data_IF_703459857991
#
_entry.id   IF_703459857991
#
_cell.length_a   1.000
_cell.length_b   1.000
_cell.length_c   1.000
_cell.angle_alpha   90.00
_cell.angle_beta   90.00
_cell.angle_gamma   90.00
#
_symmetry.space_group_name_H-M   'P 1'
#
loop_
_entity.id
_entity.type
_entity.pdbx_description
1 polymer ?
#
# COMPACT_ATOMS: atom_id res chain seq x y z
N UNK A 1 4.95 -44.02 43.63
CA UNK A 1 4.86 -42.56 43.93
C UNK A 1 4.52 -42.51 42.73
N UNK A 2 3.06 -42.15 42.49
CA UNK A 2 2.82 -41.65 40.52
C UNK A 2 3.09 -40.22 40.79
N UNK A 3 3.57 -39.48 39.73
CA UNK A 3 4.08 -38.05 39.40
C UNK A 3 3.15 -37.87 37.90
N UNK A 4 2.16 -37.00 38.25
CA UNK A 4 1.02 -36.57 37.01
C UNK A 4 1.69 -35.35 36.54
N UNK A 5 2.46 -35.32 35.48
CA UNK A 5 3.27 -34.22 34.69
C UNK A 5 2.07 -33.43 34.13
N UNK A 6 1.89 -32.15 34.53
CA UNK A 6 0.58 -31.46 33.95
C UNK A 6 1.38 -29.99 33.07
N UNK A 7 1.55 -30.71 31.88
CA UNK A 7 1.86 -29.54 30.79
C UNK A 7 0.91 -28.70 30.93
N UNK A 8 1.54 -27.35 30.89
CA UNK A 8 1.68 -25.95 30.90
C UNK A 8 0.93 -25.09 28.96
N UNK A 9 0.14 -25.57 28.58
CA UNK A 9 0.47 -24.85 27.07
C UNK A 9 0.60 -23.30 27.33
N UNK A 10 1.18 -22.76 27.01
CA UNK A 10 2.13 -21.07 27.03
C UNK A 10 1.47 -21.12 25.14
N UNK A 11 -0.04 -20.24 25.38
CA UNK A 11 -0.56 -19.35 24.04
C UNK A 11 0.55 -18.52 24.13
N UNK A 12 1.29 -18.52 23.16
CA UNK A 12 2.17 -17.24 22.97
C UNK A 12 1.33 -16.32 21.72
N UNK A 13 0.34 -15.34 21.95
CA UNK A 13 -0.57 -14.36 21.50
C UNK A 13 0.71 -14.16 20.61
N UNK A 14 1.28 -14.45 19.51
CA UNK A 14 1.92 -13.54 17.93
C UNK A 14 1.10 -12.29 17.70
N UNK A 15 1.66 -11.23 17.97
CA UNK A 15 0.94 -9.97 17.46
C UNK A 15 1.43 -10.25 16.24
N UNK A 16 0.55 -10.69 15.73
CA UNK A 16 0.65 -10.25 14.13
C UNK A 16 0.52 -8.88 13.88
N UNK A 17 1.43 -8.00 13.61
CA UNK A 17 1.72 -6.92 12.78
C UNK A 17 1.59 -7.23 11.75
N UNK A 18 -0.44 -7.20 11.24
CA UNK A 18 -0.74 -7.49 10.20
C UNK A 18 -0.25 -6.23 8.84
N UNK A 19 0.71 -6.34 8.81
CA UNK A 19 1.59 -5.63 7.50
C UNK A 19 1.45 -6.05 6.29
N UNK A 20 0.31 -5.33 6.20
CA UNK A 20 -0.64 -5.23 5.11
C UNK A 20 -0.76 -4.60 3.74
N UNK A 21 0.63 -4.60 3.21
CA UNK A 21 0.76 -4.34 2.14
C UNK A 21 -0.07 -4.11 0.94
N UNK A 22 -0.55 -2.88 0.30
CA UNK A 22 -0.94 -3.11 -0.88
C UNK A 22 -0.22 -3.31 -2.27
N UNK A 23 -0.39 -3.60 -3.58
CA UNK A 23 0.23 -3.82 -4.51
C UNK A 23 0.01 -2.72 -5.74
N UNK A 24 0.54 -2.27 -6.71
CA UNK A 24 0.26 -1.42 -7.84
C UNK A 24 1.43 -1.54 -8.88
N UNK A 25 0.60 -1.53 -10.30
CA UNK A 25 1.91 -1.68 -11.02
C UNK A 25 1.47 -0.27 -11.47
N UNK A 26 2.47 0.82 -12.06
CA UNK A 26 2.74 1.79 -12.66
C UNK A 26 2.68 1.93 -13.59
N UNK A 27 2.58 3.26 -14.67
CA UNK A 27 2.64 3.48 -15.96
C UNK A 27 3.15 4.86 -15.96
N UNK A 28 4.10 5.00 -17.30
CA UNK A 28 4.18 6.21 -17.63
C UNK A 28 3.52 7.57 -18.64
N UNK A 29 2.14 6.45 -19.09
CA UNK A 29 0.94 7.43 -19.42
C UNK A 29 -0.31 7.68 -18.55
N UNK A 30 -1.17 8.19 -18.60
CA UNK A 30 -2.17 8.44 -18.10
C UNK A 30 -3.53 7.58 -18.34
N UNK A 31 -3.26 6.52 -19.06
CA UNK A 31 -4.28 5.30 -19.82
C UNK A 31 -4.07 3.66 -19.39
N UNK A 32 -2.89 3.53 -18.33
CA UNK A 32 -1.75 2.51 -18.12
C UNK A 32 -1.62 1.73 -19.10
N UNK A 33 -1.15 2.45 -20.65
CA UNK A 33 -0.64 1.92 -21.59
C UNK A 33 0.41 0.91 -21.57
N UNK A 34 1.28 2.43 -20.84
CA UNK A 34 3.01 1.82 -21.11
C UNK A 34 3.57 1.88 -19.67
N UNK A 35 3.86 0.59 -19.25
CA UNK A 35 3.97 0.07 -17.56
C UNK A 35 5.14 0.60 -17.63
N UNK A 36 5.87 0.87 -16.25
CA UNK A 36 6.83 1.52 -15.93
C UNK A 36 7.39 0.33 -14.84
N UNK A 37 6.91 -0.04 -13.82
CA UNK A 37 7.21 -1.17 -13.19
C UNK A 37 5.98 -1.82 -12.33
N UNK A 38 6.29 -2.99 -12.25
CA UNK A 38 4.69 -3.45 -12.12
C UNK A 38 5.64 -3.95 -10.42
N UNK A 39 4.20 -4.49 -9.83
CA UNK A 39 4.48 -5.26 -8.48
C UNK A 39 5.05 -4.73 -7.55
N UNK A 40 4.80 -2.89 -7.19
CA UNK A 40 5.15 -2.34 -6.44
C UNK A 40 4.34 -2.02 -5.27
N UNK A 41 4.90 -3.04 -3.92
CA UNK A 41 4.54 -2.88 -3.37
C UNK A 41 5.01 -1.85 -2.09
N UNK A 42 3.31 -1.42 -1.49
CA UNK A 42 3.93 -0.38 -0.56
C UNK A 42 3.12 -0.64 1.08
N UNK A 43 4.60 -1.10 1.50
CA UNK A 43 4.08 -1.06 3.10
C UNK A 43 2.98 -0.78 3.88
N UNK A 44 2.51 -1.04 5.01
CA UNK A 44 2.12 -0.29 6.22
C UNK A 44 2.96 0.94 6.91
N UNK A 45 2.48 1.98 7.13
CA UNK A 45 3.68 2.81 7.68
C UNK A 45 4.45 3.65 7.35
N UNK A 46 4.54 3.17 5.64
CA UNK A 46 6.33 3.50 5.08
C UNK A 46 6.02 4.31 4.29
N UNK A 47 7.36 5.25 3.35
CA UNK A 47 6.74 5.50 2.09
C UNK A 47 7.53 4.78 1.53
N UNK A 48 6.94 4.66 0.52
CA UNK A 48 7.68 3.93 -0.87
C UNK A 48 8.14 4.98 -1.92
N UNK A 49 9.60 5.24 -1.88
CA UNK A 49 10.72 5.92 -3.08
C UNK A 49 11.34 5.31 -3.65
N UNK A 50 10.89 4.13 -3.65
CA UNK A 50 11.43 2.85 -5.20
C UNK A 50 10.25 2.97 -5.96
N UNK A 51 9.33 3.84 -6.22
CA UNK A 51 8.60 3.39 -7.43
C UNK A 51 9.28 4.39 -8.60
N UNK A 52 9.92 3.84 -9.82
CA UNK A 52 9.81 5.05 -11.14
C UNK A 52 9.11 5.83 -11.05
N UNK A 53 9.42 6.70 -11.35
CA UNK A 53 8.19 7.93 -11.75
C UNK A 53 7.27 7.89 -12.90
N UNK A 54 5.79 7.78 -12.66
CA UNK A 54 4.74 7.41 -13.03
C UNK A 54 3.53 8.33 -13.23
N UNK A 55 2.83 8.39 -14.38
CA UNK A 55 1.62 9.47 -14.39
C UNK A 55 0.11 8.27 -13.91
N UNK A 56 0.41 7.17 -14.28
CA UNK A 56 -0.91 6.13 -13.40
C UNK A 56 -1.04 5.33 -13.03
N UNK A 57 -1.54 4.57 -12.53
CA UNK A 57 -1.15 3.27 -11.75
C UNK A 57 -2.68 2.46 -11.79
N UNK A 58 -2.35 0.91 -11.47
CA UNK A 58 -3.75 -0.07 -11.12
C UNK A 58 -3.25 -0.44 -10.15
N UNK A 59 -3.71 -0.80 -8.67
CA UNK A 59 -4.22 -1.78 -7.72
C UNK A 59 -3.62 -2.69 -7.91
N UNK A 60 -3.17 -3.93 -7.74
CA UNK A 60 -3.74 -5.27 -8.52
C UNK A 60 -3.48 -6.02 -6.86
N UNK A 61 -2.83 -5.46 -5.69
CA UNK A 61 -3.83 -6.56 -4.47
C UNK A 61 -3.60 -5.20 -3.23
N UNK A 62 -4.80 -5.84 -2.53
CA UNK A 62 -5.14 -4.96 -1.66
C UNK A 62 -4.68 -4.77 -0.21
N UNK A 63 -4.31 -4.02 0.44
CA UNK A 63 -4.06 -3.29 1.27
C UNK A 63 -4.55 -4.47 2.39
N UNK A 64 -4.51 -4.21 3.84
CA UNK A 64 -5.56 -4.27 5.03
C UNK A 64 -6.45 -3.58 5.36
N UNK A 65 -6.75 -3.78 6.31
CA UNK A 65 -8.41 -3.36 6.73
C UNK A 65 -7.83 -2.03 7.21
N UNK A 66 -8.33 -1.09 6.78
CA UNK A 66 -8.50 0.61 7.08
C UNK A 66 -7.05 0.97 6.35
N UNK A 67 -6.67 0.59 5.22
CA UNK A 67 -5.42 1.16 4.53
C UNK A 67 -5.23 2.44 3.44
N UNK A 68 -4.95 3.40 3.81
CA UNK A 68 -5.39 4.33 3.00
C UNK A 68 -3.37 5.00 2.22
N UNK A 69 -3.30 5.08 0.71
CA UNK A 69 -2.35 5.42 0.08
C UNK A 69 -2.54 6.69 -0.29
N UNK A 70 -0.99 7.41 -0.20
CA UNK A 70 -1.28 9.18 -0.61
C UNK A 70 0.58 9.29 -1.35
N UNK A 71 -0.43 9.74 -2.68
CA UNK A 71 0.83 9.93 -3.33
C UNK A 71 1.62 11.32 -3.94
N UNK A 72 2.74 10.67 -3.99
CA UNK A 72 3.30 12.61 -4.42
C UNK A 72 3.92 12.89 -5.02
N UNK A 73 4.55 13.63 -5.99
CA UNK A 73 4.96 14.00 -6.87
C UNK A 73 6.50 15.14 -6.54
N UNK A 74 6.54 16.16 -5.57
CA UNK A 74 7.57 16.48 -4.48
C UNK A 74 7.73 16.07 -3.15
N UNK A 75 8.64 16.42 -2.81
CA UNK A 75 8.79 16.44 -0.96
C UNK A 75 8.62 14.39 -0.59
N UNK A 76 8.27 13.43 -1.89
CA UNK A 76 8.67 12.18 -1.32
C UNK A 76 8.03 11.73 0.71
N UNK A 77 6.41 11.88 0.28
CA UNK A 77 6.20 11.92 1.40
C UNK A 77 6.77 13.11 2.90
N UNK A 78 7.14 13.52 2.62
CA UNK A 78 7.61 15.06 3.64
C UNK A 78 6.51 15.61 4.37
N UNK A 79 5.34 15.53 3.94
CA UNK A 79 3.98 16.25 4.55
C UNK A 79 2.94 15.20 3.73
N UNK A 80 1.37 14.64 4.61
CA UNK A 80 0.69 14.27 3.85
C UNK A 80 -0.11 15.06 3.35
N UNK A 81 -0.67 16.32 3.51
CA UNK A 81 -1.37 16.90 2.51
C UNK A 81 -0.85 17.44 1.53
N UNK A 82 0.19 17.33 1.32
CA UNK A 82 0.95 17.61 0.13
C UNK A 82 0.64 16.32 -0.81
N UNK A 83 0.26 15.70 -0.44
CA UNK A 83 -0.04 14.35 -1.87
C UNK A 83 -1.02 14.99 -2.78
N UNK A 84 -0.32 14.68 -4.26
CA UNK A 84 -1.45 14.56 -5.37
C UNK A 84 -2.46 13.81 -5.63
N UNK A 85 -2.73 12.99 -4.86
CA UNK A 85 -3.94 12.27 -4.94
C UNK A 85 -3.86 11.21 -3.15
N UNK A 86 -5.05 10.88 -2.92
CA UNK A 86 -4.80 9.99 -1.88
C UNK A 86 -6.09 9.68 -2.03
N UNK A 87 -6.25 7.64 -1.24
CA UNK A 87 -7.46 7.58 -1.44
C UNK A 87 -7.30 5.50 -0.49
N UNK A 88 -8.35 5.17 -0.19
CA UNK A 88 -8.53 4.24 0.67
C UNK A 88 -7.88 2.94 0.03
N UNK A 89 -7.27 2.15 0.01
CA UNK A 89 -6.43 0.69 -1.03
C UNK A 89 -7.08 -0.57 -0.16
N UNK A 90 -7.89 -0.43 1.06
CA UNK A 90 -8.69 -1.85 1.10
C UNK A 90 -10.08 -2.28 1.10
N UNK A 91 -10.16 -3.42 1.17
CA UNK A 91 -11.28 -4.49 0.32
C UNK A 91 -12.51 -3.74 1.47
N UNK A 92 -12.66 -2.67 2.49
CA UNK A 92 -13.91 -2.97 3.38
C UNK A 92 -14.35 -1.44 2.75
N UNK A 93 -13.33 -1.02 2.76
CA UNK A 93 -14.03 1.10 2.28
C UNK A 93 -13.06 1.56 0.89
N UNK A 94 -12.89 0.82 -0.24
CA UNK A 94 -12.01 0.82 -1.57
C UNK A 94 -12.77 2.21 -1.74
N UNK A 95 -11.77 3.06 -2.39
CA UNK A 95 -11.39 4.72 -3.02
C UNK A 95 -11.41 4.13 -4.22
N UNK A 96 -10.76 3.08 -4.13
CA UNK A 96 -10.03 2.25 -5.49
C UNK A 96 -10.65 0.84 -6.09
N UNK A 97 -10.72 0.44 -7.31
CA UNK A 97 -11.05 -0.63 -7.40
C UNK A 97 -9.64 -1.28 -8.14
N UNK A 98 -9.49 -3.12 -7.72
CA UNK A 98 -8.57 -3.69 -8.05
C UNK A 98 -8.63 -3.75 -10.10
N UNK A 99 -7.75 -3.36 -10.33
CA UNK A 99 -7.62 -3.78 -11.90
C UNK A 99 -7.72 -2.33 -12.82
N UNK A 100 -8.32 -1.22 -12.00
CA UNK A 100 -8.60 -0.32 -12.83
C UNK A 100 -7.55 0.77 -12.49
N UNK A 101 -7.55 1.34 -14.10
CA UNK A 101 -6.78 2.63 -14.00
C UNK A 101 -6.94 3.94 -13.39
N UNK A 102 -6.10 4.68 -12.55
CA UNK A 102 -5.92 5.66 -11.85
C UNK A 102 -4.94 6.53 -12.81
N UNK A 103 -4.95 7.85 -12.72
CA UNK A 103 -4.18 8.59 -13.00
C UNK A 103 -4.24 9.80 -12.07
N UNK A 104 -2.77 10.94 -12.24
CA UNK A 104 -2.67 12.18 -11.72
C UNK A 104 -3.37 13.33 -12.90
N UNK A 105 -4.21 13.17 -13.58
CA UNK A 105 -4.28 14.50 -13.99
C UNK A 105 -3.00 15.20 -14.79
N UNK A 106 -1.89 14.29 -15.77
CA UNK A 106 -0.67 14.31 -16.09
C UNK A 106 0.21 15.05 -15.08
N UNK A 107 0.11 15.08 -14.14
CA UNK A 107 1.01 15.49 -13.17
C UNK A 107 1.57 13.56 -13.00
N UNK A 108 3.07 13.69 -12.38
CA UNK A 108 3.95 12.55 -12.41
C UNK A 108 4.43 12.15 -10.54
N UNK A 109 3.77 11.21 -10.27
CA UNK A 109 4.50 10.99 -9.27
C UNK A 109 5.31 10.25 -8.73
N UNK A 110 6.38 10.00 -7.81
CA UNK A 110 7.78 9.11 -7.99
C UNK A 110 7.82 8.47 -6.28
N UNK A 111 6.85 8.84 -5.62
CA UNK A 111 6.63 8.31 -3.85
C UNK A 111 5.40 7.94 -3.55
N UNK A 112 4.72 7.22 -2.91
CA UNK A 112 3.66 6.29 -2.44
C UNK A 112 3.73 5.99 -0.74
N UNK A 113 3.11 7.00 0.06
CA UNK A 113 2.83 6.23 1.48
C UNK A 113 1.86 5.44 1.74
N UNK A 114 1.98 5.09 2.38
CA UNK A 114 0.78 3.89 3.08
C UNK A 114 0.71 3.86 4.69
N UNK A 115 -0.78 4.81 5.10
CA UNK A 115 -0.97 4.43 6.19
C UNK A 115 -2.08 3.65 6.49
N UNK A 116 -2.27 2.66 7.65
CA UNK A 116 -2.90 2.22 8.20
C UNK A 116 -3.96 3.17 9.21
N UNK A 117 -5.23 3.29 9.29
CA UNK A 117 -6.05 4.71 10.78
C UNK A 117 -6.95 3.58 11.14
#
# INVERSE_FOLDING_TARGET
>A
MRFSITSSFAIMAGLTVTGSAFVMDTFSDTNCGNGVQQGVNVWDNTCATWPDAFKSYRITTWGGSHQKAYFFAPDNCGSLPGSIRQGWVDSSTPDYQIGNCYNFNDAVANAVSSYAG
#
